data_IF_434080359965
#
_entry.id   IF_434080359965
#
_cell.length_a   1.000
_cell.length_b   1.000
_cell.length_c   1.000
_cell.angle_alpha   90.00
_cell.angle_beta   90.00
_cell.angle_gamma   90.00
#
_symmetry.space_group_name_H-M   'P 1'
#
loop_
_entity.id
_entity.type
_entity.pdbx_description
1 polymer ?
#
# COMPACT_ATOMS: atom_id res chain seq x y z
N UNK A 1 -15.35 -14.05 -1.78
CA UNK A 1 -14.81 -12.35 -1.42
C UNK A 1 -16.09 -12.27 -0.32
N UNK A 2 -16.23 -10.90 0.55
CA UNK A 2 -17.52 -10.79 1.21
C UNK A 2 -17.08 -8.80 1.26
N UNK A 3 -18.50 -8.45 1.13
CA UNK A 3 -18.49 -6.71 0.91
C UNK A 3 -19.56 -6.40 1.62
N UNK A 4 -19.14 -5.30 2.57
CA UNK A 4 -20.17 -4.33 2.78
C UNK A 4 -20.53 -3.10 2.66
N UNK A 5 -21.87 -3.47 1.92
CA UNK A 5 -22.23 -2.11 0.91
C UNK A 5 -22.64 -0.75 1.70
N UNK A 6 -22.46 0.38 1.01
CA UNK A 6 -23.52 1.74 2.07
C UNK A 6 -23.26 2.87 2.01
N UNK A 7 -23.94 4.21 1.80
CA UNK A 7 -23.55 5.43 1.33
C UNK A 7 -22.67 5.59 2.76
N UNK A 8 -21.91 7.00 1.96
CA UNK A 8 -20.96 7.73 3.11
C UNK A 8 -22.26 8.04 4.27
N UNK A 9 -21.82 8.01 5.48
CA UNK A 9 -22.51 8.07 6.50
C UNK A 9 -24.07 7.23 7.26
N UNK A 10 -23.65 6.32 6.17
CA UNK A 10 -24.99 5.18 7.21
C UNK A 10 -24.37 3.87 8.04
N UNK A 11 -23.13 4.27 8.45
CA UNK A 11 -23.13 3.48 9.55
C UNK A 11 -22.56 2.27 9.26
N UNK A 12 -21.46 2.28 7.73
CA UNK A 12 -20.84 1.25 7.45
C UNK A 12 -19.97 0.52 8.36
N UNK A 13 -18.62 1.48 8.58
CA UNK A 13 -17.77 1.78 9.69
C UNK A 13 -18.32 0.97 11.11
N UNK A 14 -19.49 1.38 11.26
CA UNK A 14 -20.17 0.97 12.62
C UNK A 14 -20.43 -0.70 12.87
N UNK A 15 -20.57 -1.26 11.18
CA UNK A 15 -21.08 -2.76 11.05
C UNK A 15 -19.57 -3.64 10.95
N UNK A 16 -18.44 -2.90 9.95
CA UNK A 16 -17.72 -2.92 9.73
C UNK A 16 -16.40 -3.31 11.09
N UNK A 17 -16.60 -2.25 11.69
CA UNK A 17 -15.63 -2.61 12.68
C UNK A 17 -15.52 -3.85 13.80
N UNK A 18 -16.95 -4.11 13.92
CA UNK A 18 -17.40 -4.95 15.07
C UNK A 18 -17.01 -6.52 14.60
N UNK A 19 -17.04 -6.62 13.02
CA UNK A 19 -16.93 -7.40 12.39
C UNK A 19 -15.31 -7.75 12.63
N UNK A 20 -14.20 -6.99 12.01
CA UNK A 20 -13.30 -7.02 12.06
C UNK A 20 -12.54 -7.10 13.79
N UNK A 21 -13.33 -6.86 14.42
CA UNK A 21 -12.65 -6.82 15.70
C UNK A 21 -13.15 -8.45 16.14
N UNK A 22 -14.21 -8.74 15.95
CA UNK A 22 -14.54 -10.54 16.22
C UNK A 22 -13.66 -11.15 15.46
N UNK A 23 -13.14 -11.26 14.38
CA UNK A 23 -12.04 -12.17 13.52
C UNK A 23 -10.60 -11.83 14.58
N UNK A 24 -10.37 -10.90 14.70
CA UNK A 24 -9.19 -10.40 15.70
C UNK A 24 -9.07 -11.48 17.06
N UNK A 25 -9.95 -10.93 17.65
CA UNK A 25 -10.29 -11.34 19.50
C UNK A 25 -10.34 -13.24 19.14
N UNK A 26 -10.84 -14.01 18.11
CA UNK A 26 -11.48 -15.23 18.04
C UNK A 26 -10.02 -15.25 17.64
N UNK A 27 -9.05 -15.22 17.12
CA UNK A 27 -7.84 -15.21 16.38
C UNK A 27 -7.92 -15.99 15.04
N UNK A 28 -8.70 -15.67 14.16
CA UNK A 28 -9.37 -16.53 13.05
C UNK A 28 -8.18 -16.40 11.87
N UNK A 29 -8.20 -15.00 12.18
CA UNK A 29 -6.56 -14.45 11.08
C UNK A 29 -6.15 -13.00 11.16
N UNK A 30 -4.77 -13.06 10.49
CA UNK A 30 -4.60 -11.50 10.70
C UNK A 30 -5.34 -10.78 9.63
N UNK A 31 -5.90 -9.47 10.14
CA UNK A 31 -6.24 -8.23 9.55
C UNK A 31 -5.54 -7.32 8.96
N UNK A 32 -5.23 -7.08 7.17
CA UNK A 32 -4.91 -5.70 6.85
C UNK A 32 -5.77 -4.90 6.57
N UNK A 33 -6.02 -3.59 6.80
CA UNK A 33 -6.71 -2.76 6.72
C UNK A 33 -6.23 -1.46 5.86
N UNK A 34 -6.76 -1.39 4.64
CA UNK A 34 -6.14 0.08 4.11
C UNK A 34 -6.99 1.26 4.30
N UNK A 35 -6.98 1.83 5.22
CA UNK A 35 -7.43 2.69 6.24
C UNK A 35 -7.62 4.15 5.26
N UNK A 36 -8.18 4.73 4.37
CA UNK A 36 -8.69 5.39 3.60
C UNK A 36 -9.08 6.50 4.19
N UNK A 37 -10.33 6.58 5.58
CA UNK A 37 -10.39 7.64 5.98
C UNK A 37 -9.76 7.95 7.49
N UNK A 38 -9.28 6.67 8.18
CA UNK A 38 -8.81 7.05 9.43
C UNK A 38 -9.57 6.91 10.15
N UNK A 39 -10.84 5.90 9.96
CA UNK A 39 -12.07 5.34 10.55
C UNK A 39 -11.52 3.98 11.54
N UNK A 40 -10.62 3.34 10.97
CA UNK A 40 -10.54 2.18 12.01
C UNK A 40 -9.34 1.77 12.46
N UNK A 41 -8.23 2.24 12.59
CA UNK A 41 -7.50 2.22 13.57
C UNK A 41 -7.02 3.25 14.92
N UNK A 42 -7.02 4.33 15.22
CA UNK A 42 -6.92 4.70 16.43
C UNK A 42 -8.37 5.54 17.12
N UNK A 43 -8.94 6.25 16.61
CA UNK A 43 -10.04 6.63 16.52
C UNK A 43 -11.14 7.00 15.70
N UNK A 44 -11.76 6.86 16.06
CA UNK A 44 -13.36 6.78 14.77
C UNK A 44 -14.02 8.20 14.47
N UNK A 45 -14.43 8.96 13.67
CA UNK A 45 -15.69 9.71 13.71
C UNK A 45 -17.36 9.49 13.71
N UNK A 46 -17.91 9.33 14.81
CA UNK A 46 -18.96 9.22 14.65
C UNK A 46 -19.92 10.36 14.19
N UNK A 47 -21.02 10.51 14.05
CA UNK A 47 -22.29 11.20 14.15
C UNK A 47 -22.48 12.22 14.65
N UNK A 48 -22.32 13.42 14.50
CA UNK A 48 -22.47 14.59 15.38
C UNK A 48 -21.03 15.31 16.35
N UNK A 49 -19.87 14.73 15.72
CA UNK A 49 -18.54 15.33 15.95
C UNK A 49 -18.52 14.52 17.15
N UNK A 50 -18.67 13.00 17.69
CA UNK A 50 -18.47 11.85 18.49
C UNK A 50 -17.37 11.67 18.22
N UNK A 51 -16.03 10.83 18.82
CA UNK A 51 -15.27 10.61 19.02
C UNK A 51 -15.81 9.06 19.28
N UNK A 52 -14.86 7.86 18.88
CA UNK A 52 -15.57 6.52 19.04
C UNK A 52 -14.17 5.68 19.38
N UNK A 53 -14.08 4.56 19.94
CA UNK A 53 -13.08 3.83 19.51
C UNK A 53 -12.68 2.74 18.97
N UNK A 54 -11.83 3.40 18.02
CA UNK A 54 -10.66 2.44 17.22
C UNK A 54 -10.48 0.96 17.49
N UNK A 55 -9.84 0.26 16.54
CA UNK A 55 -9.69 -1.55 16.80
C UNK A 55 -8.51 -0.89 17.98
N UNK A 56 -7.50 -0.43 17.76
CA UNK A 56 -6.38 -0.26 18.68
C UNK A 56 -6.99 0.17 20.11
N UNK A 57 -7.73 0.66 20.71
CA UNK A 57 -8.89 1.11 21.64
C UNK A 57 -9.57 0.42 22.51
N UNK A 58 -9.94 -0.88 21.40
CA UNK A 58 -10.22 -1.88 21.93
C UNK A 58 -9.76 -2.79 23.07
N UNK A 59 -9.64 -2.70 24.35
CA UNK A 59 -8.85 -3.67 25.45
C UNK A 59 -8.80 -5.06 24.86
N UNK A 60 -9.92 -5.65 24.26
CA UNK A 60 -9.75 -7.18 24.52
C UNK A 60 -8.80 -7.54 22.97
N UNK A 61 -8.06 -6.62 22.07
CA UNK A 61 -7.57 -6.89 20.93
C UNK A 61 -6.42 -6.00 20.78
N UNK A 62 -6.59 -4.49 21.41
CA UNK A 62 -5.61 -3.47 21.15
C UNK A 62 -4.04 -3.99 20.67
N UNK A 63 -3.89 -4.93 22.05
CA UNK A 63 -2.29 -5.58 21.91
C UNK A 63 -2.15 -6.26 20.24
N UNK A 64 -3.27 -6.60 19.64
CA UNK A 64 -2.44 -7.40 18.61
C UNK A 64 -3.20 -6.55 17.51
N UNK A 65 -3.13 -5.29 17.59
CA UNK A 65 -3.69 -4.39 16.28
C UNK A 65 -2.60 -3.50 16.51
N UNK A 66 -1.62 -3.04 15.08
CA UNK A 66 -0.57 -2.31 14.87
C UNK A 66 -1.29 -1.13 14.12
N UNK A 67 -0.91 0.11 14.14
CA UNK A 67 -0.92 1.08 12.88
C UNK A 67 0.25 1.50 12.70
N UNK A 68 0.24 1.95 11.01
CA UNK A 68 0.88 2.23 10.50
C UNK A 68 0.33 3.45 9.74
N UNK A 69 1.00 4.60 9.50
CA UNK A 69 1.16 5.76 8.64
C UNK A 69 2.08 6.03 7.59
N UNK A 70 1.06 6.59 7.08
CA UNK A 70 1.97 7.26 5.47
C UNK A 70 1.86 8.43 5.81
N UNK A 71 1.28 9.25 6.71
CA UNK A 71 1.39 10.91 7.25
C UNK A 71 1.73 10.50 8.50
N UNK A 72 2.94 10.98 8.96
CA UNK A 72 2.97 11.20 10.38
C UNK A 72 2.58 12.16 10.85
N UNK A 73 2.35 13.39 10.29
CA UNK A 73 2.16 14.79 10.64
C UNK A 73 0.64 14.57 10.73
N UNK A 74 -0.13 14.20 9.80
CA UNK A 74 -1.83 13.95 10.07
C UNK A 74 -2.24 13.03 11.53
N UNK A 75 -1.09 11.82 10.99
CA UNK A 75 -1.59 10.98 12.60
C UNK A 75 -0.61 11.89 13.83
N UNK A 76 -0.25 12.80 14.11
CA UNK A 76 -0.09 14.03 15.08
C UNK A 76 -0.97 14.51 15.33
N UNK A 77 -1.79 15.20 14.68
CA UNK A 77 -2.45 16.27 14.59
C UNK A 77 -4.01 15.85 15.25
N UNK A 78 -4.05 14.57 14.68
CA UNK A 78 -5.24 13.67 15.17
C UNK A 78 -5.04 13.16 16.99
N UNK A 79 -4.09 12.98 17.12
CA UNK A 79 -3.31 12.02 17.94
C UNK A 79 -3.64 10.97 18.05
N UNK A 80 -2.92 10.54 16.92
CA UNK A 80 -3.59 8.51 16.84
C UNK A 80 -1.86 8.09 17.24
N UNK A 81 -1.79 6.88 17.87
CA UNK A 81 -0.54 6.02 18.31
C UNK A 81 -0.30 5.28 17.48
N UNK A 82 0.63 5.50 16.69
CA UNK A 82 1.20 4.60 15.57
C UNK A 82 2.44 4.16 15.69
N UNK A 83 2.66 3.29 15.51
CA UNK A 83 3.68 1.92 15.59
C UNK A 83 5.27 2.48 14.82
N UNK A 84 4.89 3.04 13.55
CA UNK A 84 6.00 3.16 12.29
C UNK A 84 5.24 4.22 11.27
N UNK A 85 6.10 4.76 10.73
CA UNK A 85 5.93 5.80 9.31
C UNK A 85 6.50 4.58 8.69
N UNK A 86 5.13 4.24 7.37
CA UNK A 86 4.99 3.26 6.53
C UNK A 86 6.25 4.12 4.90
N UNK A 87 7.36 3.76 4.72
CA UNK A 87 8.12 4.34 3.99
C UNK A 87 8.30 3.54 2.68
N UNK A 88 8.43 3.94 1.88
CA UNK A 88 8.82 3.05 0.02
C UNK A 88 10.32 3.70 -0.57
N UNK A 89 11.25 2.65 -0.44
CA UNK A 89 12.22 3.01 -1.51
C UNK A 89 11.96 3.03 -2.68
N UNK A 90 13.13 3.90 -3.70
CA UNK A 90 12.53 3.90 -5.14
C UNK A 90 13.12 2.74 -5.80
N UNK A 91 14.21 1.91 -5.01
CA UNK A 91 14.38 0.45 -5.93
C UNK A 91 13.95 -0.53 -5.01
N UNK A 92 12.90 -0.38 -4.53
CA UNK A 92 11.82 -1.23 -3.59
C UNK A 92 10.42 -1.49 -5.15
N UNK A 93 10.55 -0.39 -6.17
CA UNK A 93 9.32 -0.44 -6.71
C UNK A 93 9.23 -1.49 -7.76
N UNK A 94 8.57 -1.78 -8.32
CA UNK A 94 8.75 -2.65 -9.46
C UNK A 94 7.34 -2.17 -10.78
N UNK A 95 7.75 -2.93 -11.79
CA UNK A 95 6.69 -1.83 -12.76
C UNK A 95 5.48 -2.32 -12.55
N UNK A 96 5.10 -3.51 -12.11
CA UNK A 96 3.55 -3.74 -12.02
C UNK A 96 2.85 -3.38 -10.84
N UNK A 97 3.53 -2.44 -9.71
CA UNK A 97 2.80 -1.98 -8.55
C UNK A 97 2.64 -0.58 -9.27
N UNK A 98 3.00 0.04 -11.06
CA UNK A 98 2.63 0.78 -11.68
C UNK A 98 1.57 0.14 -12.33
N UNK A 99 2.03 -0.69 -13.09
CA UNK A 99 0.88 -1.07 -13.72
C UNK A 99 -0.86 -1.35 -13.74
N UNK A 100 -1.20 -1.25 -12.53
CA UNK A 100 -2.48 -1.50 -11.23
C UNK A 100 -2.88 -0.43 -11.44
N UNK A 101 -2.27 0.69 -11.66
CA UNK A 101 -2.45 2.30 -11.83
C UNK A 101 -2.14 2.40 -13.13
N UNK A 102 -2.77 2.03 -14.40
CA UNK A 102 -2.61 2.05 -15.46
C UNK A 102 -3.81 3.15 -16.00
N UNK A 103 -4.85 3.28 -15.28
CA UNK A 103 -6.54 3.87 -15.50
C UNK A 103 -6.39 4.98 -14.81
N UNK A 104 -5.86 4.67 -13.67
CA UNK A 104 -6.02 6.13 -12.34
C UNK A 104 -4.74 7.34 -13.00
N UNK A 105 -3.52 6.62 -13.83
CA UNK A 105 -2.71 7.58 -14.22
C UNK A 105 -2.76 7.82 -15.89
N UNK A 106 -3.84 7.26 -16.39
CA UNK A 106 -4.19 7.40 -18.05
C UNK A 106 -2.65 6.58 -18.86
N UNK A 107 -2.08 6.04 -18.15
CA UNK A 107 -0.96 4.93 -18.81
C UNK A 107 -1.56 4.29 -20.39
N UNK A 108 -0.66 4.32 -21.22
CA UNK A 108 -1.07 3.69 -22.49
C UNK A 108 0.00 2.18 -22.50
N UNK A 109 -0.78 1.41 -23.34
CA UNK A 109 0.05 0.07 -23.71
C UNK A 109 2.12 0.59 -23.44
N UNK A 110 2.36 1.40 -24.53
CA UNK A 110 3.46 1.87 -24.73
C UNK A 110 4.33 2.20 -23.48
N UNK A 111 3.26 2.91 -22.56
CA UNK A 111 4.11 3.69 -21.34
C UNK A 111 4.40 2.56 -20.43
N UNK A 112 3.36 1.57 -19.97
CA UNK A 112 3.56 0.38 -19.32
C UNK A 112 4.85 -0.26 -19.85
N UNK A 113 4.88 -0.93 -21.32
CA UNK A 113 6.06 -1.55 -21.65
C UNK A 113 7.12 -1.20 -21.20
N UNK A 114 7.18 0.34 -21.79
CA UNK A 114 8.06 1.35 -21.38
C UNK A 114 8.44 1.42 -19.96
N UNK A 115 8.26 1.26 -18.76
CA UNK A 115 8.44 0.85 -17.41
C UNK A 115 9.08 -0.79 -17.08
N UNK A 116 8.99 -1.82 -18.14
CA UNK A 116 9.76 -2.98 -18.10
C UNK A 116 10.93 -3.18 -18.91
N UNK A 117 10.96 -1.76 -19.84
CA UNK A 117 12.26 -1.81 -20.50
C UNK A 117 13.10 -1.07 -19.61
N UNK A 118 13.05 0.26 -18.83
CA UNK A 118 14.22 0.62 -17.51
C UNK A 118 14.20 0.00 -16.57
N UNK A 119 13.17 -1.28 -16.30
CA UNK A 119 13.83 -1.95 -15.39
C UNK A 119 14.70 -3.07 -15.79
N UNK A 120 14.60 -3.26 -16.73
CA UNK A 120 15.23 -4.16 -17.14
C UNK A 120 16.99 -3.76 -17.53
N UNK A 121 17.33 -2.58 -18.15
CA UNK A 121 17.68 -1.36 -18.16
C UNK A 121 18.74 -0.71 -16.86
N UNK A 122 18.11 -0.54 -15.22
CA UNK A 122 19.09 0.35 -14.29
C UNK A 122 18.21 -0.79 -13.65
N UNK A 123 17.52 -2.39 -13.21
CA UNK A 123 17.36 -2.89 -12.69
C UNK A 123 16.52 -2.44 -11.28
N UNK A 124 17.29 -2.04 -10.19
CA UNK A 124 16.68 -1.19 -8.68
C UNK A 124 16.53 -0.07 -9.01
N UNK A 125 17.40 1.08 -9.81
CA UNK A 125 17.43 1.96 -9.84
C UNK A 125 16.79 2.95 -10.74
N UNK A 126 15.85 1.99 -11.42
CA UNK A 126 14.88 2.43 -12.49
C UNK A 126 14.14 3.52 -12.02
N UNK A 127 13.52 3.81 -11.07
CA UNK A 127 12.73 4.95 -10.88
C UNK A 127 13.57 5.98 -10.54
N UNK A 128 14.48 5.63 -10.09
CA UNK A 128 16.09 6.84 -9.95
C UNK A 128 16.27 7.33 -10.97
N UNK A 129 16.74 6.46 -12.20
CA UNK A 129 17.08 7.31 -13.28
C UNK A 129 15.60 7.83 -14.39
N UNK A 130 14.33 6.99 -13.93
CA UNK A 130 13.74 7.41 -14.68
C UNK A 130 12.90 9.42 -14.20
N UNK A 131 13.51 9.58 -12.85
CA UNK A 131 12.97 11.29 -12.52
C UNK A 131 14.54 11.89 -12.39
N UNK A 132 15.61 11.50 -12.95
CA UNK A 132 16.82 12.39 -13.01
C UNK A 132 15.90 13.48 -14.40
N UNK A 133 16.95 14.88 -13.52
CA UNK A 133 16.72 15.70 -14.44
C UNK A 133 17.28 15.55 -15.85
N UNK A 134 18.44 15.01 -16.03
CA UNK A 134 19.08 14.58 -17.33
C UNK A 134 18.80 12.69 -18.03
N UNK A 135 18.64 13.20 -19.39
CA UNK A 135 18.10 11.83 -19.86
C UNK A 135 19.86 10.82 -19.66
N UNK A 136 19.65 9.80 -18.86
CA UNK A 136 20.34 8.61 -19.13
C UNK A 136 20.88 8.45 -20.58
N UNK A 137 22.80 8.45 -20.85
CA UNK A 137 22.83 8.07 -21.89
C UNK A 137 21.85 6.76 -22.65
N UNK A 138 21.92 5.41 -21.67
CA UNK A 138 21.52 4.31 -21.82
C UNK A 138 20.02 3.94 -22.61
N UNK A 139 19.39 5.52 -21.48
CA UNK A 139 17.82 5.57 -22.83
C UNK A 139 18.06 6.67 -23.88
N UNK A 140 19.09 7.35 -23.80
CA UNK A 140 18.76 8.19 -25.24
C UNK A 140 19.32 6.64 -26.34
N UNK A 141 20.34 6.12 -26.59
CA UNK A 141 20.55 4.41 -27.13
C UNK A 141 19.05 4.12 -27.28
N UNK A 142 18.39 3.83 -26.73
CA UNK A 142 16.52 3.17 -26.58
C UNK A 142 16.39 4.52 -27.59
N UNK A 143 16.20 5.58 -27.86
CA UNK A 143 15.58 6.09 -28.05
C UNK A 143 16.22 6.48 -30.04
N UNK A 144 17.77 6.38 -30.06
CA UNK A 144 18.49 6.01 -31.27
C UNK A 144 17.92 4.45 -31.94
N UNK A 145 17.96 3.69 -31.07
CA UNK A 145 17.66 2.45 -31.39
C UNK A 145 15.92 2.36 -32.15
N UNK A 146 15.28 3.06 -31.63
CA UNK A 146 13.50 3.06 -31.60
C UNK A 146 13.08 2.10 -31.18
N UNK A 147 13.68 2.02 -29.87
CA UNK A 147 13.07 0.89 -28.67
C UNK A 147 11.97 1.75 -27.82
N UNK A 148 12.73 2.89 -27.55
CA UNK A 148 11.50 3.75 -26.79
C UNK A 148 11.14 4.76 -27.84
N UNK A 149 9.92 5.78 -28.03
CA UNK A 149 9.54 6.67 -28.90
C UNK A 149 10.08 7.76 -27.48
N UNK A 150 11.07 9.08 -27.93
CA UNK A 150 11.11 9.87 -26.76
C UNK A 150 9.77 11.12 -26.05
N UNK A 151 9.10 10.70 -26.92
CA UNK A 151 7.47 11.55 -26.40
C UNK A 151 6.96 10.45 -25.05
N UNK A 152 6.85 9.16 -25.45
CA UNK A 152 6.66 7.89 -24.90
C UNK A 152 7.13 8.58 -23.29
N UNK A 153 8.89 8.85 -23.40
CA UNK A 153 9.64 8.61 -22.12
C UNK A 153 8.95 9.39 -21.40
N UNK A 154 8.81 11.03 -21.98
CA UNK A 154 8.89 12.13 -21.29
C UNK A 154 7.27 12.37 -20.59
N UNK A 155 6.33 11.33 -21.35
CA UNK A 155 4.87 11.53 -21.07
C UNK A 155 4.74 10.48 -19.75
N UNK A 156 5.22 9.60 -19.55
CA UNK A 156 5.76 8.42 -18.81
C UNK A 156 6.60 9.00 -17.41
N UNK A 157 7.50 9.73 -17.73
CA UNK A 157 7.98 10.47 -16.44
C UNK A 157 7.08 11.15 -16.00
N UNK A 158 6.55 12.49 -16.46
CA UNK A 158 5.71 13.41 -16.07
C UNK A 158 4.25 12.49 -14.93
N UNK A 159 3.86 11.64 -15.77
CA UNK A 159 2.97 11.07 -15.11
C UNK A 159 3.38 10.10 -13.86
N UNK A 160 4.53 9.90 -14.19
CA UNK A 160 4.79 9.27 -12.80
C UNK A 160 5.95 10.05 -11.47
N UNK A 161 6.31 11.21 -11.98
CA UNK A 161 6.90 12.27 -11.19
C UNK A 161 5.35 12.98 -10.54
N UNK A 162 4.42 12.87 -10.55
CA UNK A 162 3.54 13.31 -9.35
C UNK A 162 3.22 12.36 -8.91
N UNK A 163 2.93 10.80 -9.22
CA UNK A 163 2.80 9.70 -8.10
C UNK A 163 3.92 9.67 -6.85
N UNK A 164 5.65 10.01 -7.77
CA UNK A 164 6.66 9.83 -6.92
C UNK A 164 6.70 10.81 -6.31
N UNK A 165 6.10 11.83 -5.92
CA UNK A 165 6.21 13.42 -4.55
C UNK A 165 5.32 12.86 -3.70
N UNK A 166 5.06 11.35 -3.74
CA UNK A 166 4.47 11.54 -2.19
C UNK A 166 5.22 11.20 -0.97
N UNK A 167 5.51 12.05 0.16
CA UNK A 167 6.30 11.95 1.36
C UNK A 167 6.34 10.91 1.92
N UNK A 168 5.90 9.44 1.70
CA UNK A 168 6.01 8.22 1.76
C UNK A 168 7.00 7.71 0.68
N UNK A 169 7.13 8.09 -0.43
CA UNK A 169 7.94 7.98 -1.37
C UNK A 169 9.46 8.41 -0.90
N UNK A 170 10.67 7.46 -1.18
CA UNK A 170 11.92 8.16 -0.74
C UNK A 170 12.81 7.49 -1.79
N UNK A 171 13.79 8.45 -2.00
CA UNK A 171 15.09 7.60 -2.60
C UNK A 171 15.74 6.47 -2.25
N UNK A 172 15.83 6.62 -0.83
CA UNK A 172 16.42 5.57 -0.33
C UNK A 172 15.53 5.13 1.15
N UNK A 173 15.45 4.49 1.48
CA UNK A 173 14.78 3.77 3.17
C UNK A 173 16.06 3.14 3.98
N UNK A 174 15.57 2.87 5.29
CA UNK A 174 16.57 2.42 6.01
C UNK A 174 16.02 0.85 6.54
N UNK A 175 14.81 0.51 5.83
CA UNK A 175 14.46 -0.74 6.33
C UNK A 175 13.41 -1.22 4.93
N UNK A 176 13.21 -2.41 4.80
CA UNK A 176 12.22 -2.68 3.70
C UNK A 176 10.33 -2.78 4.91
N UNK A 177 9.27 -1.52 4.70
CA UNK A 177 8.74 -1.01 5.75
C UNK A 177 7.50 -2.52 5.19
N UNK A 178 7.54 -3.21 4.34
CA UNK A 178 6.44 -3.81 3.62
C UNK A 178 6.77 -5.39 4.35
N UNK A 179 8.03 -5.62 4.27
CA UNK A 179 8.49 -6.64 5.01
C UNK A 179 8.27 -6.62 7.00
N UNK A 180 8.63 -5.66 7.19
CA UNK A 180 7.58 -4.77 8.86
C UNK A 180 6.39 -5.21 8.87
N UNK A 181 5.64 -4.91 7.64
CA UNK A 181 4.28 -5.19 7.80
C UNK A 181 4.07 -6.65 8.03
N UNK A 182 4.46 -7.06 6.78
CA UNK A 182 3.96 -8.20 6.69
C UNK A 182 4.84 -9.15 7.74
N UNK A 183 5.76 -9.15 8.87
CA UNK A 183 6.53 -9.51 9.77
C UNK A 183 5.53 -9.40 10.99
N UNK A 184 4.65 -8.43 10.97
CA UNK A 184 3.02 -8.21 11.94
C UNK A 184 2.60 -8.77 11.48
N UNK A 185 1.97 -9.46 10.51
CA UNK A 185 0.95 -10.46 10.09
C UNK A 185 1.20 -11.54 10.31
N UNK A 186 2.22 -12.16 9.83
CA UNK A 186 2.37 -13.46 10.13
C UNK A 186 2.85 -14.23 11.92
N UNK A 187 3.03 -12.89 12.61
CA UNK A 187 2.82 -13.32 14.29
C UNK A 187 1.58 -12.82 14.80
N UNK A 188 0.75 -13.26 13.92
CA UNK A 188 -1.19 -13.10 14.45
C UNK A 188 -1.44 -11.93 14.83
N UNK A 189 -0.50 -10.82 14.39
CA UNK A 189 -1.26 -9.21 14.53
C UNK A 189 -1.51 -8.69 13.54
N UNK A 190 -2.63 -7.61 13.40
CA UNK A 190 -3.89 -6.90 12.33
C UNK A 190 -3.20 -5.53 12.46
N UNK A 191 -2.89 -4.87 11.16
CA UNK A 191 -2.57 -4.11 10.86
C UNK A 191 -3.57 -3.05 10.10
N UNK A 192 -3.01 -1.81 10.47
CA UNK A 192 -4.21 -0.74 9.91
C UNK A 192 -2.95 0.22 9.17
N UNK A 193 -3.28 0.34 7.94
CA UNK A 193 -2.59 1.35 6.85
C UNK A 193 -3.21 2.77 7.38
N UNK A 194 -3.27 3.87 7.90
CA UNK A 194 -3.34 4.93 8.00
C UNK A 194 -2.80 5.71 6.56
N UNK A 195 -3.66 6.45 6.12
CA UNK A 195 -3.48 7.11 4.28
C UNK A 195 -3.07 8.69 4.84
N UNK A 196 -4.02 8.98 6.04
CA UNK A 196 -4.02 10.18 6.75
C UNK A 196 -4.32 11.70 5.21
N UNK A 197 -3.96 12.61 4.81
CA UNK A 197 -3.87 13.29 4.15
C UNK A 197 -3.95 12.68 2.40
N UNK A 198 -3.10 11.55 2.39
CA UNK A 198 -3.00 10.69 1.17
C UNK A 198 -4.19 10.10 0.85
N UNK A 199 -5.42 10.01 1.69
CA UNK A 199 -6.67 9.23 1.70
C UNK A 199 -7.47 9.82 0.67
N UNK A 200 -7.20 10.80 0.67
CA UNK A 200 -7.71 12.28 -0.60
C UNK A 200 -6.99 11.75 -2.14
N UNK A 201 -5.79 11.22 -2.24
CA UNK A 201 -5.49 10.94 -3.62
C UNK A 201 -5.59 9.02 -3.84
N UNK A 202 -6.36 9.68 -5.06
CA UNK A 202 -6.44 7.82 -5.46
C UNK A 202 -5.28 7.31 -5.95
N UNK A 203 -4.49 8.04 -6.71
CA UNK A 203 -3.03 7.17 -6.95
C UNK A 203 -2.34 6.55 -6.02
N UNK A 204 -2.19 7.45 -4.72
CA UNK A 204 -1.53 6.88 -3.32
C UNK A 204 -1.89 5.82 -3.11
N UNK A 205 -3.59 6.07 -2.68
CA UNK A 205 -4.34 4.58 -2.22
C UNK A 205 -4.05 3.02 -3.03
N UNK A 206 -4.58 3.36 -4.52
CA UNK A 206 -4.08 2.08 -5.19
C UNK A 206 -2.67 1.82 -4.99
N UNK A 207 -1.61 2.59 -5.35
CA UNK A 207 0.14 2.18 -4.99
C UNK A 207 -0.04 1.55 -4.03
N UNK A 208 -0.06 2.03 -2.66
CA UNK A 208 0.32 1.53 -1.50
C UNK A 208 -0.66 0.14 -1.14
N UNK A 209 -1.99 0.41 -1.76
CA UNK A 209 -2.39 -1.02 -1.60
C UNK A 209 -2.34 -2.31 -2.92
N UNK A 210 -1.86 -2.25 -4.04
CA UNK A 210 -1.35 -2.77 -4.63
C UNK A 210 0.38 -3.12 -4.26
N UNK A 211 1.23 -1.90 -3.86
CA UNK A 211 2.74 -2.52 -3.61
C UNK A 211 2.72 -3.15 -2.24
N UNK A 212 1.87 -3.37 -0.96
CA UNK A 212 1.75 -4.02 -0.33
C UNK A 212 0.77 -5.67 -0.25
N UNK A 213 -0.27 -5.33 -1.19
CA UNK A 213 -0.74 -6.74 -1.17
C UNK A 213 0.01 -8.01 -2.06
N UNK A 214 0.80 -7.47 -3.82
CA UNK A 214 1.86 -7.87 -4.18
C UNK A 214 2.93 -8.67 -3.17
N UNK A 215 3.72 -8.46 -2.51
CA UNK A 215 4.51 -7.83 -1.37
C UNK A 215 4.35 -9.61 -0.34
N UNK A 216 3.05 -9.36 -0.07
CA UNK A 216 2.39 -9.88 1.42
C UNK A 216 1.56 -11.37 0.33
N UNK A 217 1.42 -11.13 -1.20
CA UNK A 217 0.63 -12.61 -1.53
C UNK A 217 2.27 -13.26 -1.88
N UNK A 218 3.04 -12.52 -2.78
CA UNK A 218 4.08 -13.81 -3.05
C UNK A 218 5.09 -14.52 -1.63
N UNK A 219 4.87 -13.86 -0.65
CA UNK A 219 5.37 -14.30 0.36
C UNK A 219 4.58 -15.43 1.17
N UNK A 220 2.73 -14.99 1.05
CA UNK A 220 1.85 -16.32 1.83
C UNK A 220 2.22 -17.35 0.54
N UNK A 221 2.74 -17.36 -0.60
CA UNK A 221 2.62 -18.59 -1.51
C UNK A 221 3.91 -19.76 -0.96
N UNK A 222 4.74 -18.48 -0.89
CA UNK A 222 6.85 -19.53 -0.36
C UNK A 222 6.09 -19.62 0.69
N UNK A 223 5.75 -19.13 1.85
CA UNK A 223 5.17 -19.85 3.41
C UNK A 223 4.57 -20.95 3.06
N UNK A 224 3.33 -20.97 2.09
CA UNK A 224 2.48 -22.01 2.10
C UNK A 224 3.37 -23.50 1.12
N UNK A 225 3.47 -23.02 0.33
CA UNK A 225 4.92 -24.17 -0.62
C UNK A 225 5.98 -24.44 0.37
N UNK A 226 6.45 -23.86 1.29
CA UNK A 226 7.29 -24.53 2.13
C UNK A 226 6.92 -25.56 3.34
N UNK A 227 5.51 -24.97 3.63
CA UNK A 227 5.25 -25.68 4.63
C UNK A 227 4.58 -27.34 4.14
N UNK A 228 3.48 -27.43 2.52
CA UNK A 228 3.38 -28.15 2.25
C UNK A 228 4.73 -29.37 1.56
N UNK A 229 5.89 -28.67 1.75
CA UNK A 229 6.77 -29.16 1.40
C UNK A 229 7.53 -29.82 2.84
N UNK A 230 6.73 -29.87 3.58
CA UNK A 230 7.54 -30.61 5.13
C UNK A 230 8.13 -29.55 6.17
N UNK A 231 8.67 -28.63 5.53
CA UNK A 231 9.39 -27.19 5.90
C UNK A 231 8.24 -26.14 6.90
N UNK A 232 8.22 -26.07 7.89
CA UNK A 232 7.89 -24.59 8.55
C UNK A 232 6.14 -24.76 9.12
N UNK A 233 6.04 -24.05 8.97
CA UNK A 233 4.67 -23.92 9.93
C UNK A 233 3.35 -23.41 9.08
N UNK A 234 2.41 -23.68 8.78
CA UNK A 234 0.96 -23.12 7.88
C UNK A 234 0.85 -21.67 8.10
N UNK A 235 1.32 -20.68 7.45
CA UNK A 235 1.03 -19.28 7.51
C UNK A 235 -0.47 -18.58 8.12
N UNK A 236 -0.56 -18.27 9.30
CA UNK A 236 -1.72 -17.48 10.21
C UNK A 236 -2.77 -17.20 8.62
N UNK A 237 -3.73 -17.66 8.81
CA UNK A 237 -5.16 -16.34 7.84
C UNK A 237 -4.78 -15.44 7.63
N UNK A 238 -4.79 -15.02 6.40
CA UNK A 238 -5.53 -13.28 6.19
C UNK A 238 -6.35 -12.77 5.35
N UNK A 239 -6.89 -11.82 6.19
CA UNK A 239 -8.13 -11.06 5.65
C UNK A 239 -7.47 -9.26 5.53
N UNK A 240 -7.73 -9.34 3.71
CA UNK A 240 -7.47 -8.01 3.26
C UNK A 240 -8.72 -7.34 3.57
N UNK A 241 -8.89 -5.97 4.09
CA UNK A 241 -10.01 -4.84 4.06
C UNK A 241 -9.43 -3.67 3.39
N UNK A 242 -10.27 -3.62 2.41
CA UNK A 242 -10.45 -2.53 1.39
C UNK A 242 -11.28 -1.56 1.45
N UNK A 243 -11.44 -0.54 1.68
CA UNK A 243 -12.29 0.55 1.48
C UNK A 243 -12.08 0.99 0.42
N UNK A 244 -13.57 1.51 -0.02
CA UNK A 244 -14.12 1.87 -1.56
C UNK A 244 -13.68 1.21 -2.52
N UNK A 245 -13.34 -0.29 -2.65
CA UNK A 245 -13.09 -1.12 -3.37
C UNK A 245 -13.58 -0.86 -4.62
N UNK A 246 -14.60 0.11 -5.16
CA UNK A 246 -14.98 0.41 -6.16
C UNK A 246 -14.08 1.13 -7.46
N UNK A 247 -12.67 1.68 -6.17
CA UNK A 247 -12.14 2.58 -7.20
C UNK A 247 -10.67 1.59 -7.32
N UNK A 248 -10.81 0.40 -7.49
CA UNK A 248 -9.93 -0.54 -7.97
C UNK A 248 -10.38 -1.34 -9.28
#
# INVERSE_FOLDING_TARGET
SSAVFGRSGTGKTFLTLPLLANIIRRDLASVLIFDMHNDYGYTLKGDGGRKLKGLKQLNAIGQKVVIVTLDEESSKVRGSQTEFALHIGYDQIEPEDIEMLRDVLSLSDVQVNALHVLKRLFSRDWVRQLLSDDVPSEVQELFDSNKIAEGTYFAMQRKLSRLLKFGFLRPEVTEDFAERVLNHLTRGESVVVEFGRYGNDLPAYVFVANFLTRRIHRRYVEMKETAEGGGGEEPKKLVIAVEEAHKF
#
